data_IF_070759630782
#
_entry.id   IF_070759630782
#
_cell.length_a   1.000
_cell.length_b   1.000
_cell.length_c   1.000
_cell.angle_alpha   90.00
_cell.angle_beta   90.00
_cell.angle_gamma   90.00
#
_symmetry.space_group_name_H-M   'P 1'
#
loop_
_entity.id
_entity.type
_entity.pdbx_description
1 polymer ?
#
# COMPACT_ATOMS: atom_id res chain seq x y z
N UNK A 1 1.57 1.77 -32.23
CA UNK A 1 0.86 1.36 -31.69
C UNK A 1 -0.06 2.50 -31.70
N UNK A 2 -1.33 1.26 -31.65
CA UNK A 2 -2.58 2.04 -31.94
C UNK A 2 -3.00 2.31 -30.63
N UNK A 3 -3.56 3.25 -30.39
CA UNK A 3 -4.01 4.20 -28.73
C UNK A 3 -5.22 3.00 -28.21
N UNK A 4 -6.43 2.60 -28.90
CA UNK A 4 -7.13 2.00 -28.60
C UNK A 4 -6.63 0.66 -27.60
N UNK A 5 -5.95 0.37 -28.42
CA UNK A 5 -5.10 -1.24 -27.80
C UNK A 5 -4.39 -0.90 -26.48
N UNK A 6 -3.89 0.47 -26.31
CA UNK A 6 -3.32 0.71 -24.85
C UNK A 6 -3.83 1.32 -23.98
N UNK A 7 -5.13 1.82 -24.66
CA UNK A 7 -6.23 2.24 -23.36
C UNK A 7 -7.13 1.03 -22.82
N UNK A 8 -6.87 0.17 -23.85
CA UNK A 8 -7.75 -1.52 -23.54
C UNK A 8 -6.79 -2.21 -22.39
N UNK A 9 -5.39 -1.97 -22.46
CA UNK A 9 -4.61 -2.80 -22.16
C UNK A 9 -4.22 -2.17 -20.18
N UNK A 10 -4.95 -0.98 -20.24
CA UNK A 10 -5.15 0.12 -19.09
C UNK A 10 -6.36 -0.42 -18.49
N UNK A 11 -7.17 -1.14 -18.65
CA UNK A 11 -8.31 -1.26 -18.14
C UNK A 11 -7.90 -2.55 -17.30
N UNK A 12 -8.09 -2.32 -15.86
CA UNK A 12 -7.86 -3.44 -14.64
C UNK A 12 -8.70 -4.55 -14.63
N UNK A 13 -7.98 -6.18 -15.17
CA UNK A 13 -8.69 -7.04 -15.08
C UNK A 13 -9.00 -7.31 -13.26
N UNK A 14 -10.27 -8.27 -13.42
CA UNK A 14 -10.16 -8.76 -12.04
C UNK A 14 -9.43 -9.66 -11.82
N UNK A 15 -8.47 -10.14 -12.17
CA UNK A 15 -7.22 -11.06 -12.01
C UNK A 15 -6.25 -10.19 -11.29
N UNK A 16 -5.68 -8.88 -11.86
CA UNK A 16 -5.14 -7.99 -11.76
C UNK A 16 -5.36 -7.27 -10.45
N UNK A 17 -6.59 -6.94 -10.29
CA UNK A 17 -7.36 -6.57 -9.00
C UNK A 17 -7.20 -7.62 -7.67
N UNK A 18 -7.71 -8.59 -8.30
CA UNK A 18 -7.06 -9.78 -7.12
C UNK A 18 -5.91 -9.81 -7.07
N UNK A 19 -4.43 -9.75 -7.46
CA UNK A 19 -3.27 -10.03 -7.27
C UNK A 19 -2.82 -9.12 -6.03
N UNK A 20 -3.26 -7.59 -6.74
CA UNK A 20 -3.02 -6.59 -5.61
C UNK A 20 -3.44 -6.65 -4.22
N UNK A 21 -5.06 -6.80 -4.15
CA UNK A 21 -5.58 -7.14 -3.01
C UNK A 21 -4.92 -8.52 -2.29
N UNK A 22 -4.73 -9.34 -2.71
CA UNK A 22 -4.02 -9.90 -2.01
C UNK A 22 -2.40 -9.96 -1.59
N UNK A 23 -1.42 -9.23 -2.45
CA UNK A 23 -0.71 -8.74 -1.77
C UNK A 23 -0.75 -7.48 -0.80
N UNK A 24 -1.52 -6.71 -0.90
CA UNK A 24 -2.00 -5.51 0.12
C UNK A 24 -2.36 -6.72 1.54
N UNK A 25 -3.17 -7.47 1.53
CA UNK A 25 -3.52 -8.38 2.55
C UNK A 25 -2.33 -9.39 3.17
N UNK A 26 -1.77 -9.70 2.35
CA UNK A 26 -0.65 -10.37 2.80
C UNK A 26 0.41 -9.38 3.54
N UNK A 27 0.78 -8.32 3.22
CA UNK A 27 1.80 -7.72 4.22
C UNK A 27 0.55 -6.93 5.42
N UNK A 28 -0.52 -7.19 4.83
CA UNK A 28 -1.55 -6.54 6.59
C UNK A 28 -1.86 -7.37 7.79
N UNK A 29 -1.28 -8.49 7.00
CA UNK A 29 -1.75 -10.00 7.78
C UNK A 29 -0.52 -10.43 8.56
N UNK A 30 0.89 -10.58 7.71
CA UNK A 30 1.97 -10.56 7.73
C UNK A 30 2.65 -10.24 8.54
N UNK A 31 2.32 -8.63 8.31
CA UNK A 31 3.64 -7.67 9.53
C UNK A 31 3.09 -7.32 10.61
N UNK A 32 1.88 -7.77 11.30
CA UNK A 32 1.85 -7.65 12.74
C UNK A 32 1.91 -9.12 13.23
N UNK A 33 2.06 -9.85 12.57
CA UNK A 33 2.26 -11.67 13.01
C UNK A 33 3.72 -11.96 13.04
N UNK A 34 4.18 -11.14 12.09
CA UNK A 34 5.83 -12.12 12.47
C UNK A 34 6.83 -11.29 13.58
N UNK A 35 7.62 -12.03 13.31
CA UNK A 35 8.43 -11.94 14.91
C UNK A 35 9.49 -11.06 14.06
N UNK A 36 9.71 -9.53 15.01
CA UNK A 36 10.49 -8.57 13.92
C UNK A 36 11.16 -7.71 15.59
N UNK A 37 12.27 -6.74 15.46
CA UNK A 37 13.25 -6.20 16.08
C UNK A 37 11.62 -5.21 16.37
N UNK A 38 10.95 -4.60 17.76
CA UNK A 38 10.42 -3.48 18.32
C UNK A 38 11.73 -2.17 18.33
N UNK A 39 11.53 -1.20 17.46
CA UNK A 39 12.31 -0.01 17.46
C UNK A 39 11.47 1.51 17.84
N UNK A 40 12.25 1.61 18.60
CA UNK A 40 11.45 2.84 18.70
C UNK A 40 11.96 4.35 17.44
N UNK A 41 11.10 4.75 17.49
CA UNK A 41 10.46 5.79 16.61
C UNK A 41 11.03 6.99 17.14
N UNK A 42 11.01 8.27 16.59
CA UNK A 42 11.23 9.85 16.98
C UNK A 42 10.78 10.31 17.95
N UNK A 43 10.71 11.28 18.65
CA UNK A 43 9.81 11.78 20.08
C UNK A 43 8.57 12.52 19.27
N UNK A 44 7.78 12.77 19.60
CA UNK A 44 6.65 13.79 18.74
C UNK A 44 6.72 14.30 19.40
N UNK A 45 5.56 15.71 19.03
CA UNK A 45 5.66 17.13 19.14
C UNK A 45 4.83 17.09 20.74
N UNK A 46 4.24 15.31 20.82
CA UNK A 46 3.17 15.57 22.61
C UNK A 46 4.05 15.10 23.49
N UNK A 47 5.21 14.78 23.17
CA UNK A 47 6.52 14.01 24.10
C UNK A 47 5.99 12.25 24.05
N UNK A 48 4.85 11.75 23.32
CA UNK A 48 4.89 10.19 22.80
C UNK A 48 6.11 9.63 22.17
N UNK A 49 6.09 8.68 21.41
CA UNK A 49 6.56 7.89 20.75
C UNK A 49 6.06 6.52 19.90
N UNK A 50 6.50 6.34 19.13
CA UNK A 50 5.77 4.93 17.79
C UNK A 50 6.55 4.65 18.23
N UNK A 51 6.49 3.15 18.37
CA UNK A 51 7.26 1.68 18.14
C UNK A 51 7.09 0.69 17.12
N UNK A 52 7.71 0.78 16.04
CA UNK A 52 7.84 0.56 14.85
C UNK A 52 8.37 -1.02 14.84
N UNK A 53 7.38 -2.04 14.24
CA UNK A 53 7.95 -3.68 14.46
C UNK A 53 8.71 -3.36 13.03
N UNK A 54 10.19 -3.27 13.30
CA UNK A 54 11.01 -4.14 11.63
C UNK A 54 10.86 -5.40 11.63
N UNK A 55 10.19 -6.12 10.91
CA UNK A 55 10.26 -7.29 10.02
C UNK A 55 10.27 -7.53 8.67
N UNK A 56 10.63 -6.81 7.64
CA UNK A 56 10.90 -6.49 6.40
C UNK A 56 11.63 -7.39 5.57
N UNK A 57 12.84 -7.59 6.34
CA UNK A 57 13.22 -9.19 5.48
C UNK A 57 12.83 -9.89 5.86
N UNK A 58 12.35 -10.54 6.69
CA UNK A 58 11.28 -11.90 6.98
C UNK A 58 10.43 -12.31 6.09
N UNK A 59 9.30 -11.02 6.28
CA UNK A 59 8.41 -10.81 5.46
C UNK A 59 8.53 -10.87 3.62
N UNK A 60 9.73 -10.53 3.44
CA UNK A 60 9.83 -10.87 1.81
C UNK A 60 10.63 -12.35 1.41
N UNK A 61 11.28 -12.75 2.80
CA UNK A 61 12.00 -14.44 2.09
C UNK A 61 10.69 -15.21 2.27
N UNK A 62 9.68 -15.04 3.25
CA UNK A 62 8.30 -15.92 3.43
C UNK A 62 7.78 -15.57 2.15
N UNK A 63 7.59 -14.41 1.43
CA UNK A 63 6.53 -14.05 0.13
C UNK A 63 7.36 -14.59 -0.76
N UNK A 64 8.87 -14.63 -1.08
CA UNK A 64 9.33 -15.22 -2.04
C UNK A 64 9.24 -17.09 -1.74
N UNK A 65 9.58 -17.17 -1.09
CA UNK A 65 9.34 -18.58 -0.44
C UNK A 65 7.88 -19.09 -0.89
N UNK A 66 6.60 -18.32 -0.46
CA UNK A 66 5.17 -18.92 -0.67
C UNK A 66 5.27 -18.70 -2.30
N UNK A 67 5.54 -17.73 -2.92
CA UNK A 67 5.32 -17.49 -4.81
C UNK A 67 6.08 -18.45 -5.22
N UNK A 68 7.38 -19.10 -4.41
CA UNK A 68 7.88 -19.82 -5.83
C UNK A 68 7.63 -21.39 -4.98
N UNK A 69 7.01 -21.87 -4.26
CA UNK A 69 6.42 -22.86 -3.78
C UNK A 69 5.00 -22.94 -5.14
N UNK A 70 4.33 -22.01 -4.97
CA UNK A 70 3.02 -21.57 -5.75
C UNK A 70 3.46 -21.85 -7.21
N UNK A 71 4.59 -21.30 -7.57
CA UNK A 71 5.37 -21.22 -8.52
C UNK A 71 6.11 -22.85 -9.54
N UNK A 72 6.09 -23.72 -8.34
CA UNK A 72 6.67 -25.13 -8.44
C UNK A 72 5.53 -25.81 -8.88
N UNK A 73 4.46 -25.20 -8.19
CA UNK A 73 3.08 -26.12 -7.85
C UNK A 73 2.09 -25.94 -9.31
N UNK A 74 2.51 -24.94 -10.02
CA UNK A 74 1.89 -24.45 -11.50
C UNK A 74 0.55 -23.69 -10.57
N UNK A 75 0.61 -22.89 -9.59
CA UNK A 75 -0.41 -22.27 -9.23
C UNK A 75 -0.61 -21.16 -9.79
N UNK A 76 0.73 -20.05 -9.84
CA UNK A 76 0.96 -18.93 -10.25
C UNK A 76 1.94 -19.03 -11.15
N UNK A 77 1.53 -18.36 -12.52
CA UNK A 77 2.71 -17.89 -13.25
C UNK A 77 3.56 -17.27 -13.12
N UNK A 78 4.77 -17.70 -13.19
CA UNK A 78 5.75 -16.55 -12.45
C UNK A 78 5.88 -15.19 -13.67
N UNK A 79 5.24 -15.33 -14.88
CA UNK A 79 5.77 -14.32 -15.58
C UNK A 79 3.92 -13.07 -15.16
N UNK A 80 3.41 -13.58 -14.25
CA UNK A 80 1.88 -12.81 -14.46
C UNK A 80 2.14 -11.60 -14.21
N UNK A 81 2.98 -11.04 -13.11
CA UNK A 81 3.28 -9.41 -13.21
C UNK A 81 3.98 -8.82 -14.69
N UNK A 82 4.46 -9.34 -15.25
CA UNK A 82 4.71 -9.11 -16.71
C UNK A 82 4.07 -9.14 -17.79
N UNK A 83 3.27 -10.06 -17.56
CA UNK A 83 2.10 -10.09 -18.37
C UNK A 83 0.51 -9.30 -17.93
N UNK A 84 0.51 -8.88 -17.02
CA UNK A 84 -0.08 -7.79 -16.42
C UNK A 84 0.11 -6.52 -16.30
N UNK A 85 1.26 -6.22 -16.41
CA UNK A 85 2.12 -4.72 -16.16
C UNK A 85 0.73 -3.44 -16.27
N UNK A 86 0.35 -3.49 -17.29
CA UNK A 86 -0.47 -2.51 -17.39
C UNK A 86 -1.43 -2.22 -16.56
N UNK A 87 -2.54 -3.16 -16.93
CA UNK A 87 -3.41 -3.50 -15.91
C UNK A 87 -2.75 -3.39 -13.87
N UNK A 88 -1.64 -3.74 -14.05
CA UNK A 88 -1.42 -3.36 -12.38
C UNK A 88 -1.03 -2.01 -12.16
N UNK A 89 -0.43 -1.68 -13.15
CA UNK A 89 0.09 0.04 -13.02
C UNK A 89 -1.51 0.85 -13.44
N UNK A 90 -2.50 0.44 -13.59
CA UNK A 90 -4.08 0.96 -13.68
C UNK A 90 -4.58 1.10 -12.45
N UNK A 91 -4.60 -0.45 -11.53
CA UNK A 91 -5.53 -0.85 -10.93
C UNK A 91 -4.55 -0.22 -9.62
N UNK A 92 -3.10 -0.39 -9.97
CA UNK A 92 -2.23 0.49 -8.53
C UNK A 92 -2.47 2.58 -8.61
N UNK A 93 -2.58 2.47 -9.43
CA UNK A 93 -2.91 3.98 -9.89
C UNK A 93 -4.29 4.23 -9.15
N UNK A 94 -5.41 3.46 -9.35
CA UNK A 94 -6.51 3.95 -8.92
C UNK A 94 -6.63 3.84 -7.64
N UNK A 95 -6.12 2.46 -7.08
CA UNK A 95 -6.53 2.21 -5.62
C UNK A 95 -5.19 3.42 -4.73
N UNK A 96 -4.62 3.81 -5.10
CA UNK A 96 -3.79 4.60 -4.60
C UNK A 96 -4.28 6.19 -4.41
N UNK A 97 -5.22 6.48 -5.80
CA UNK A 97 -6.20 8.02 -5.67
C UNK A 97 -7.21 7.69 -4.70
N UNK A 98 -7.76 6.24 -4.41
CA UNK A 98 -9.37 5.83 -3.69
C UNK A 98 -8.44 6.10 -2.56
N UNK A 99 -7.18 5.64 -1.89
CA UNK A 99 -6.60 5.12 -0.80
C UNK A 99 -6.46 6.80 -0.12
N UNK A 100 -6.16 7.74 -1.04
CA UNK A 100 -5.30 9.47 -0.41
C UNK A 100 -6.93 9.77 -0.45
N UNK A 101 -7.85 9.75 -0.87
CA UNK A 101 -8.89 10.28 -0.48
C UNK A 101 -9.53 9.78 0.82
N UNK A 102 -9.59 8.57 0.80
CA UNK A 102 -10.04 7.48 2.46
C UNK A 102 -9.11 8.32 3.36
N UNK A 103 -7.86 8.69 3.49
CA UNK A 103 -7.24 8.91 4.07
C UNK A 103 -7.35 10.06 4.42
N UNK A 104 -7.16 10.94 3.36
CA UNK A 104 -8.01 12.87 3.79
C UNK A 104 -9.52 13.18 4.70
N UNK A 105 -10.41 11.76 3.94
CA UNK A 105 -11.45 12.41 4.69
C UNK A 105 -11.28 11.46 5.88
N UNK A 106 -10.73 10.23 6.51
CA UNK A 106 -10.36 9.89 7.99
C UNK A 106 -9.73 10.76 8.34
N UNK A 107 -8.73 11.83 7.57
CA UNK A 107 -8.05 12.68 8.47
C UNK A 107 -9.20 13.87 8.86
N UNK A 108 -9.56 14.49 7.95
CA UNK A 108 -10.53 15.21 8.22
C UNK A 108 -11.66 15.15 9.07
N UNK A 109 -11.66 13.44 9.81
CA UNK A 109 -12.89 13.27 10.61
C UNK A 109 -12.15 13.19 12.37
N UNK A 110 -11.01 13.35 11.90
CA UNK A 110 -10.21 12.60 13.36
C UNK A 110 -10.05 14.15 14.37
N UNK A 111 -10.67 13.91 15.56
CA UNK A 111 -11.00 15.22 16.72
C UNK A 111 -9.53 15.16 17.19
N UNK A 112 -8.41 14.28 17.23
CA UNK A 112 -7.64 13.73 18.01
C UNK A 112 -6.51 15.29 17.50
N UNK A 113 -6.59 16.39 18.51
CA UNK A 113 -5.41 17.53 18.56
C UNK A 113 -4.50 16.94 18.90
N UNK A 114 -4.17 15.65 19.38
CA UNK A 114 -2.62 15.10 19.65
C UNK A 114 -1.98 14.21 18.61
N UNK A 115 -2.25 15.00 17.05
CA UNK A 115 -1.64 14.22 16.42
C UNK A 115 -0.46 15.07 16.73
N UNK A 116 0.80 13.98 17.02
CA UNK A 116 2.02 14.06 17.13
C UNK A 116 2.67 14.64 16.16
N UNK A 117 2.15 14.55 14.68
CA UNK A 117 2.24 15.24 13.72
C UNK A 117 1.47 16.99 13.55
N UNK A 118 2.27 18.33 13.66
CA UNK A 118 1.96 19.26 13.25
C UNK A 118 0.56 19.50 12.16
N UNK A 119 -0.44 18.94 12.62
CA UNK A 119 -1.35 19.33 11.35
C UNK A 119 -0.89 20.38 10.11
N UNK A 120 -0.71 20.08 9.43
CA UNK A 120 -0.41 21.08 8.55
C UNK A 120 -1.34 21.54 6.93
N UNK A 121 -2.30 22.27 7.91
CA UNK A 121 -3.76 22.74 7.39
C UNK A 121 -2.95 23.89 6.87
N UNK A 122 -2.72 23.75 5.06
CA UNK A 122 -2.54 25.27 4.48
C UNK A 122 -4.14 25.78 4.26
N UNK A 123 -5.05 25.04 4.38
CA UNK A 123 -6.66 25.77 3.64
C UNK A 123 -6.36 25.57 1.88
N UNK A 124 -5.35 25.31 1.70
CA UNK A 124 -5.48 24.56 0.52
C UNK A 124 -6.33 23.25 0.26
N UNK A 125 -7.07 22.81 -0.29
CA UNK A 125 -7.78 21.42 -0.74
C UNK A 125 -6.50 20.41 -1.52
N UNK A 126 -6.22 20.65 -2.74
CA UNK A 126 -5.18 20.55 -3.05
C UNK A 126 -3.74 20.35 -2.52
N UNK A 127 -3.41 21.02 -2.11
CA UNK A 127 -2.28 20.71 -0.80
C UNK A 127 -2.45 19.91 0.03
N UNK A 128 -3.60 20.10 0.95
CA UNK A 128 -3.84 18.96 2.22
C UNK A 128 -4.22 18.01 1.89
N UNK A 129 -4.97 17.43 0.61
CA UNK A 129 -4.93 16.14 0.11
C UNK A 129 -4.06 15.22 -0.18
N UNK A 130 -2.75 16.38 -1.05
CA UNK A 130 -1.78 15.54 -1.25
C UNK A 130 -0.30 15.47 -0.59
N UNK A 131 -0.67 16.35 0.78
CA UNK A 131 0.53 15.96 1.96
C UNK A 131 -0.40 15.37 2.88
N UNK A 132 -1.77 14.91 2.81
CA UNK A 132 -2.70 14.40 3.75
C UNK A 132 -3.01 15.26 5.28
N UNK A 133 -3.96 14.88 6.13
CA UNK A 133 -3.79 15.74 6.84
C UNK A 133 -4.14 14.64 7.74
N UNK A 134 -2.82 14.84 8.99
CA UNK A 134 -2.64 13.56 9.80
C UNK A 134 -3.66 14.16 11.01
#
# INVERSE_FOLDING_TARGET
MDLGVLLHALIPSSTSVAILAAFFTYLAIVGPILPGKVVPGVILQDGSRLHYRCNGLLSLLLLVALLGMAAKMDYISPTVISDRGLELLSATFVLSCIVTLALYAAGCKSRNQGSSLKPHLTGNLIHDWYLGNP
#
